data_IF_911868849301
#
_entry.id   IF_911868849301
#
_cell.length_a   1.000
_cell.length_b   1.000
_cell.length_c   1.000
_cell.angle_alpha   90.00
_cell.angle_beta   90.00
_cell.angle_gamma   90.00
#
_symmetry.space_group_name_H-M   'P 1'
#
loop_
_entity.id
_entity.type
_entity.pdbx_description
1 polymer ?
#
# COMPACT_ATOMS: atom_id res chain seq x y z
N UNK A 1 9.70 -16.89 -32.61
CA UNK A 1 10.36 -16.24 -31.44
C UNK A 1 9.47 -16.36 -30.40
N UNK A 2 9.00 -17.46 -29.17
CA UNK A 2 8.31 -17.26 -28.34
C UNK A 2 9.12 -16.81 -26.87
N UNK A 3 8.46 -15.13 -27.12
CA UNK A 3 8.51 -13.77 -26.02
C UNK A 3 8.23 -15.05 -24.52
N UNK A 4 9.11 -15.87 -23.80
CA UNK A 4 8.96 -16.50 -22.57
C UNK A 4 8.57 -15.90 -21.70
N UNK A 5 8.11 -13.91 -21.43
CA UNK A 5 8.00 -13.21 -20.38
C UNK A 5 5.99 -13.06 -20.32
N UNK A 6 5.66 -14.18 -19.77
CA UNK A 6 3.80 -13.70 -19.51
C UNK A 6 3.82 -13.00 -18.56
N UNK A 7 2.93 -11.98 -18.84
CA UNK A 7 2.49 -11.10 -17.80
C UNK A 7 2.41 -11.38 -16.63
N UNK A 8 2.33 -12.31 -16.29
CA UNK A 8 1.96 -13.32 -14.91
C UNK A 8 3.18 -13.46 -13.96
N UNK A 9 4.39 -13.82 -14.91
CA UNK A 9 5.78 -13.72 -14.60
C UNK A 9 6.71 -12.49 -14.48
N UNK A 10 6.39 -11.20 -15.26
CA UNK A 10 6.75 -10.04 -14.75
C UNK A 10 6.33 -9.30 -13.60
N UNK A 11 4.83 -9.59 -12.98
CA UNK A 11 4.41 -8.99 -12.55
C UNK A 11 4.89 -9.77 -11.00
N UNK A 12 4.85 -11.09 -10.96
CA UNK A 12 5.82 -11.97 -10.10
C UNK A 12 6.80 -11.29 -9.46
N UNK A 13 7.42 -11.20 -11.06
CA UNK A 13 9.41 -11.07 -10.66
C UNK A 13 8.99 -9.44 -10.04
N UNK A 14 8.34 -8.51 -10.51
CA UNK A 14 7.91 -7.08 -9.78
C UNK A 14 7.68 -7.61 -7.97
N UNK A 15 7.02 -7.97 -8.23
CA UNK A 15 6.74 -8.36 -6.30
C UNK A 15 8.07 -9.00 -5.67
N UNK A 16 8.81 -10.10 -6.19
CA UNK A 16 9.65 -10.13 -5.42
C UNK A 16 10.70 -9.20 -5.32
N UNK A 17 11.00 -8.34 -6.67
CA UNK A 17 11.35 -7.21 -6.56
C UNK A 17 11.25 -5.75 -6.03
N UNK A 18 9.60 -5.36 -5.47
CA UNK A 18 9.65 -4.14 -4.65
C UNK A 18 10.29 -3.88 -3.49
N UNK A 19 10.60 -4.84 -2.11
CA UNK A 19 11.82 -4.56 -1.43
C UNK A 19 13.24 -4.23 -1.96
N UNK A 20 13.74 -4.28 -3.01
CA UNK A 20 15.07 -3.95 -3.13
C UNK A 20 15.12 -2.06 -3.38
N UNK A 21 14.02 -1.40 -4.10
CA UNK A 21 14.23 -0.03 -3.92
C UNK A 21 14.68 0.36 -2.02
N UNK A 22 13.81 -0.48 -1.77
CA UNK A 22 13.57 0.06 0.09
C UNK A 22 14.83 -0.49 0.79
N UNK A 23 15.69 -1.63 0.39
CA UNK A 23 16.88 -1.97 1.10
C UNK A 23 18.08 -0.89 0.73
N UNK A 24 18.46 -0.80 -0.67
CA UNK A 24 18.75 0.77 -1.05
C UNK A 24 18.86 1.72 -0.53
N UNK A 25 17.43 2.28 -0.03
CA UNK A 25 17.72 3.45 0.78
C UNK A 25 18.16 3.50 2.30
N UNK A 26 17.93 2.13 2.92
CA UNK A 26 18.48 2.13 4.22
C UNK A 26 19.87 2.18 3.67
N UNK A 27 20.46 1.66 2.90
CA UNK A 27 22.02 1.89 2.98
C UNK A 27 22.39 3.47 3.59
N UNK A 28 21.62 4.40 3.39
CA UNK A 28 21.85 5.65 3.52
C UNK A 28 22.53 6.58 2.90
N UNK A 29 23.39 5.74 2.08
CA UNK A 29 24.77 6.03 0.70
C UNK A 29 23.84 7.10 -0.14
N UNK A 30 24.73 7.98 -0.86
CA UNK A 30 24.47 8.66 -1.83
C UNK A 30 24.19 7.40 -3.31
N UNK A 31 25.29 6.64 -3.54
CA UNK A 31 25.06 5.81 -4.16
C UNK A 31 23.27 5.47 -3.56
N UNK A 32 23.16 3.84 -2.40
CA UNK A 32 21.99 3.78 -2.47
C UNK A 32 20.54 4.61 -2.90
N UNK A 33 20.64 5.86 -2.63
CA UNK A 33 19.61 6.99 -3.02
C UNK A 33 19.69 6.97 -4.05
N UNK A 34 20.60 7.04 -4.94
CA UNK A 34 20.39 7.09 -6.53
C UNK A 34 19.70 5.35 -6.95
N UNK A 35 20.02 3.83 -6.28
CA UNK A 35 19.89 3.31 -6.73
C UNK A 35 18.89 3.03 -6.35
N UNK A 36 18.08 3.25 -5.59
CA UNK A 36 16.50 3.42 -5.18
C UNK A 36 15.73 3.96 -6.07
N UNK A 37 16.16 4.96 -6.40
CA UNK A 37 15.32 6.05 -7.73
C UNK A 37 15.10 5.66 -8.85
N UNK A 38 16.74 4.70 -9.49
CA UNK A 38 16.86 4.21 -10.61
C UNK A 38 16.34 2.81 -10.56
N UNK A 39 16.11 1.72 -9.37
CA UNK A 39 15.14 0.34 -9.49
C UNK A 39 13.81 0.58 -9.22
N UNK A 40 13.27 1.70 -8.38
CA UNK A 40 11.82 2.53 -8.23
C UNK A 40 11.30 2.63 -9.64
N UNK A 41 12.01 3.65 -10.16
CA UNK A 41 11.95 3.88 -11.42
C UNK A 41 11.39 2.57 -12.86
N UNK A 42 13.09 2.09 -12.77
CA UNK A 42 12.72 0.75 -13.79
C UNK A 42 11.47 -0.04 -13.14
N UNK A 43 11.14 -0.32 -11.79
CA UNK A 43 9.68 -1.16 -11.43
C UNK A 43 8.55 0.24 -12.07
N UNK A 44 8.25 0.83 -12.25
CA UNK A 44 7.43 1.74 -12.44
C UNK A 44 7.16 1.48 -13.94
N UNK A 45 8.19 1.41 -14.78
CA UNK A 45 8.21 1.41 -15.95
C UNK A 45 7.55 -0.07 -16.68
N UNK A 46 8.44 -0.73 -15.57
CA UNK A 46 7.63 -2.50 -15.75
C UNK A 46 6.32 -2.73 -15.83
N UNK A 47 5.70 -2.21 -14.89
CA UNK A 47 4.24 -2.44 -14.89
C UNK A 47 3.56 -1.59 -15.81
N UNK A 48 3.91 -0.77 -16.62
CA UNK A 48 3.24 0.11 -17.43
C UNK A 48 3.52 -0.11 -18.71
N UNK A 49 4.61 -1.11 -19.30
CA UNK A 49 4.87 -1.80 -20.37
C UNK A 49 4.05 -3.21 -19.86
N UNK A 50 4.18 -4.07 -19.14
CA UNK A 50 3.63 -5.18 -18.69
C UNK A 50 1.64 -4.70 -19.14
N UNK A 51 1.57 -3.76 -18.69
CA UNK A 51 -0.09 -3.38 -19.02
C UNK A 51 -0.38 -3.04 -20.44
N UNK A 52 0.55 -2.25 -21.17
CA UNK A 52 0.51 -2.67 -22.87
C UNK A 52 0.48 -3.42 -23.30
N UNK A 53 1.67 -4.59 -22.89
CA UNK A 53 1.82 -5.96 -23.46
C UNK A 53 0.19 -6.88 -23.09
N UNK A 54 -0.02 -6.45 -22.50
CA UNK A 54 -1.25 -7.46 -21.91
C UNK A 54 -2.62 -7.13 -22.81
N UNK A 55 -2.29 -5.64 -23.01
CA UNK A 55 -3.50 -5.07 -23.80
C UNK A 55 -3.74 -5.61 -25.28
N UNK A 56 -2.46 -5.30 -25.99
CA UNK A 56 -1.96 -4.91 -27.40
C UNK A 56 -2.17 -6.68 -27.75
N UNK A 57 -1.72 -7.62 -26.88
CA UNK A 57 -1.67 -8.90 -27.09
C UNK A 57 -3.02 -9.78 -27.12
N UNK A 58 -4.17 -9.35 -25.90
CA UNK A 58 -5.07 -9.88 -25.53
C UNK A 58 -5.15 -10.77 -24.69
N UNK A 59 -3.59 -11.27 -23.74
CA UNK A 59 -3.60 -12.08 -23.00
C UNK A 59 -3.89 -11.67 -21.43
N UNK A 60 -4.69 -11.30 -21.41
CA UNK A 60 -5.12 -10.68 -19.69
C UNK A 60 -5.90 -11.80 -19.28
N UNK A 61 -4.95 -12.40 -17.98
CA UNK A 61 -4.86 -13.51 -16.88
C UNK A 61 -5.80 -13.06 -16.05
N UNK A 62 -6.76 -13.60 -15.31
CA UNK A 62 -7.63 -13.87 -14.63
C UNK A 62 -6.85 -13.76 -13.02
N UNK A 63 -5.46 -13.97 -13.38
CA UNK A 63 -4.44 -13.91 -12.22
C UNK A 63 -3.25 -12.32 -11.86
N UNK A 64 -3.02 -12.44 -13.22
CA UNK A 64 -2.78 -10.98 -13.23
C UNK A 64 -3.38 -9.76 -12.88
N UNK A 65 -4.64 -9.50 -13.55
CA UNK A 65 -5.29 -8.66 -12.89
C UNK A 65 -5.84 -8.50 -11.56
N UNK A 66 -5.81 -9.48 -10.80
CA UNK A 66 -5.52 -9.27 -9.57
C UNK A 66 -3.93 -9.39 -8.49
N UNK A 67 -3.15 -9.48 -9.04
CA UNK A 67 -1.83 -9.34 -8.66
C UNK A 67 -1.65 -7.45 -8.78
N UNK A 68 -1.99 -7.01 -9.95
CA UNK A 68 -1.71 -5.74 -10.18
C UNK A 68 -1.81 -5.03 -9.16
N UNK A 69 -3.06 -4.55 -9.54
CA UNK A 69 -3.44 -3.32 -8.15
C UNK A 69 -3.18 -4.07 -6.59
N UNK A 70 -2.51 -5.06 -6.18
CA UNK A 70 -1.79 -5.68 -4.66
C UNK A 70 -0.33 -5.23 -5.10
N UNK A 71 0.22 -5.31 -6.12
CA UNK A 71 1.70 -4.76 -6.08
C UNK A 71 2.00 -3.90 -6.00
N UNK A 72 1.13 -2.94 -6.67
CA UNK A 72 1.02 -1.70 -6.66
C UNK A 72 1.04 -1.03 -4.87
N UNK A 73 0.14 -1.18 -3.90
CA UNK A 73 -0.47 -0.91 -2.83
C UNK A 73 1.12 -1.49 -2.23
N UNK A 74 1.13 -2.28 -1.92
CA UNK A 74 2.09 -3.07 -1.44
C UNK A 74 3.63 -2.28 -1.38
N UNK A 75 3.91 -1.44 -2.91
CA UNK A 75 5.02 -0.91 -3.10
C UNK A 75 4.94 0.48 -2.62
N UNK A 76 4.19 1.38 -3.04
CA UNK A 76 3.26 2.25 -2.46
C UNK A 76 3.48 2.62 -0.71
N UNK A 77 2.72 1.89 -0.14
CA UNK A 77 2.90 1.76 0.83
C UNK A 77 4.06 1.45 2.01
N UNK A 78 5.05 0.10 1.32
CA UNK A 78 6.47 0.26 1.81
C UNK A 78 7.27 1.36 1.58
N UNK A 79 7.56 1.89 -0.08
CA UNK A 79 8.51 3.23 0.20
C UNK A 79 8.18 4.12 1.14
N UNK A 80 6.28 4.73 1.09
CA UNK A 80 5.99 5.37 1.75
C UNK A 80 6.41 5.34 3.54
N UNK A 81 6.21 4.18 4.00
CA UNK A 81 7.06 4.01 5.26
C UNK A 81 8.48 3.79 5.60
N UNK A 82 8.62 3.54 4.86
CA UNK A 82 10.33 3.42 4.49
C UNK A 82 10.79 4.69 4.65
N UNK A 83 10.04 5.76 3.84
CA UNK A 83 10.30 7.22 3.98
C UNK A 83 9.97 7.91 5.29
N UNK A 84 9.36 7.70 5.93
CA UNK A 84 8.80 7.87 7.34
C UNK A 84 9.90 7.77 8.05
N UNK A 85 10.23 6.18 7.99
CA UNK A 85 11.49 5.79 8.51
C UNK A 85 12.19 6.24 8.56
N UNK A 86 12.71 7.04 7.59
CA UNK A 86 14.74 7.97 7.32
C UNK A 86 13.91 8.97 7.26
N UNK A 87 12.93 9.66 8.43
CA UNK A 87 12.56 10.72 8.35
C UNK A 87 12.50 12.02 7.36
N UNK A 88 12.52 11.18 6.03
CA UNK A 88 11.99 12.12 5.17
C UNK A 88 10.73 12.46 4.90
N UNK A 89 9.59 11.60 5.80
CA UNK A 89 8.39 12.02 5.23
C UNK A 89 8.00 11.79 6.83
N UNK A 90 6.92 13.05 7.19
CA UNK A 90 5.93 13.00 8.32
C UNK A 90 4.97 11.93 8.52
N UNK A 91 5.11 11.55 9.34
CA UNK A 91 4.09 9.91 9.71
C UNK A 91 2.72 10.36 9.57
N UNK A 92 2.21 11.52 9.60
CA UNK A 92 0.97 11.54 9.90
C UNK A 92 -0.17 11.81 8.45
N UNK A 93 0.36 12.78 7.61
CA UNK A 93 0.12 12.57 6.31
C UNK A 93 0.24 11.21 5.76
N UNK A 94 1.35 10.37 5.76
CA UNK A 94 1.44 9.03 4.90
C UNK A 94 0.68 8.19 5.70
N UNK A 95 0.25 8.15 6.87
CA UNK A 95 -0.85 7.41 8.09
C UNK A 95 -2.28 7.43 7.04
N UNK A 96 -2.67 8.80 6.94
CA UNK A 96 -3.55 9.05 5.90
C UNK A 96 -3.82 8.95 4.96
N UNK A 97 -2.75 8.61 3.88
CA UNK A 97 -2.53 8.41 2.25
C UNK A 97 -2.88 6.58 2.78
N UNK A 98 -2.10 5.88 3.75
CA UNK A 98 -2.58 4.81 3.44
C UNK A 98 -3.69 4.09 3.86
N UNK A 99 -4.32 4.88 5.08
CA UNK A 99 -5.64 4.88 5.67
C UNK A 99 -6.76 4.82 4.86
N UNK A 100 -6.61 5.59 3.71
CA UNK A 100 -7.50 6.02 2.67
C UNK A 100 -7.75 4.92 1.32
N UNK A 101 -6.10 3.81 1.37
CA UNK A 101 -5.96 3.04 0.35
C UNK A 101 -6.64 1.55 1.19
N UNK A 102 -6.81 1.63 2.25
CA UNK A 102 -7.18 0.11 2.92
C UNK A 102 -8.77 0.46 2.62
N UNK A 103 -9.25 1.73 3.08
CA UNK A 103 -10.51 1.96 2.90
C UNK A 103 -11.34 1.74 1.66
N UNK A 104 -10.56 2.66 0.54
CA UNK A 104 -11.16 2.25 -0.86
C UNK A 104 -11.35 1.25 -1.18
N UNK A 105 -10.29 0.27 -1.00
CA UNK A 105 -9.81 -0.88 -1.72
C UNK A 105 -10.96 -1.73 -0.60
N UNK A 106 -11.01 -1.63 0.56
CA UNK A 106 -12.18 -2.43 1.78
C UNK A 106 -14.14 -2.13 0.76
N UNK A 107 -14.04 -0.89 0.42
CA UNK A 107 -15.56 -0.36 -0.13
C UNK A 107 -15.43 -1.50 -1.82
N UNK A 108 -14.09 -1.25 -2.29
CA UNK A 108 -14.37 -1.91 -3.53
C UNK A 108 -14.14 -3.25 -3.53
N UNK A 109 -14.05 -4.02 -2.26
CA UNK A 109 -14.33 -5.46 -2.26
C UNK A 109 -15.77 -5.90 -2.08
N UNK A 110 -16.36 -4.65 -1.54
CA UNK A 110 -18.00 -4.83 -1.34
C UNK A 110 -19.12 -5.04 -2.51
N UNK A 111 -18.44 -3.60 -3.05
CA UNK A 111 -19.13 -3.49 -4.38
C UNK A 111 -18.36 -3.30 -5.29
N UNK A 112 -17.80 -3.99 -6.38
CA UNK A 112 -17.05 -4.70 -7.11
C UNK A 112 -17.96 -4.17 -8.54
N UNK A 113 -18.80 -4.27 -8.60
CA UNK A 113 -19.95 -4.06 -9.93
C UNK A 113 -20.31 -2.93 -10.03
N UNK A 114 -20.36 -1.89 -9.14
CA UNK A 114 -20.48 -0.30 -9.03
C UNK A 114 -19.58 0.44 -8.70
N UNK A 115 -18.31 0.13 -8.19
CA UNK A 115 -17.59 0.85 -7.84
C UNK A 115 -16.22 0.70 -9.46
N UNK A 116 -16.35 0.64 -10.45
CA UNK A 116 -15.72 0.92 -11.38
C UNK A 116 -14.31 1.59 -11.08
N UNK A 117 -13.24 1.74 -11.55
CA UNK A 117 -11.91 2.01 -11.62
C UNK A 117 -11.99 3.49 -12.37
N UNK A 118 -12.20 4.45 -11.72
CA UNK A 118 -12.00 6.07 -12.24
C UNK A 118 -10.77 6.08 -12.86
N UNK A 119 -10.97 7.24 -13.72
CA UNK A 119 -9.64 7.53 -14.20
C UNK A 119 -8.81 8.18 -13.17
N UNK A 120 -9.59 9.05 -12.44
CA UNK A 120 -9.01 9.99 -11.23
C UNK A 120 -8.02 8.92 -10.18
N UNK A 121 -8.42 7.75 -10.11
CA UNK A 121 -7.39 6.65 -8.72
C UNK A 121 -6.49 5.98 -10.30
N UNK A 122 -6.27 6.00 -11.54
CA UNK A 122 -5.31 5.83 -11.88
C UNK A 122 -3.95 7.33 -12.05
N UNK A 123 -4.61 8.13 -11.89
CA UNK A 123 -4.06 9.73 -11.97
C UNK A 123 -3.08 9.69 -10.44
N UNK A 124 -3.68 9.34 -9.49
CA UNK A 124 -3.52 9.07 -7.87
C UNK A 124 -2.28 8.09 -8.02
N UNK A 125 -2.28 7.26 -8.47
CA UNK A 125 -0.80 6.44 -7.92
C UNK A 125 -0.14 6.87 -8.76
N UNK A 126 -0.23 7.31 -9.95
CA UNK A 126 0.91 7.85 -10.71
C UNK A 126 1.99 9.66 -10.06
N UNK A 127 0.69 9.67 -9.40
CA UNK A 127 0.94 11.11 -8.80
C UNK A 127 1.84 10.78 -7.32
N UNK A 128 1.19 9.58 -7.08
CA UNK A 128 1.63 9.12 -5.29
C UNK A 128 3.32 8.54 -5.70
N UNK A 129 3.77 7.87 -6.98
CA UNK A 129 4.50 7.00 -7.11
C UNK A 129 6.07 8.41 -7.80
N UNK A 130 5.22 9.15 -8.52
CA UNK A 130 6.02 10.30 -8.77
C UNK A 130 6.35 10.91 -7.66
N UNK A 131 5.60 11.43 -6.63
CA UNK A 131 6.13 12.33 -5.38
C UNK A 131 7.44 11.85 -4.55
N UNK A 132 7.14 10.25 -4.40
CA UNK A 132 8.21 9.73 -4.01
C UNK A 132 9.20 9.74 -4.41
N UNK A 133 9.59 9.35 -5.84
CA UNK A 133 10.89 9.28 -6.52
C UNK A 133 11.55 10.60 -6.37
N UNK A 134 10.48 12.02 -6.42
CA UNK A 134 10.97 13.33 -6.90
C UNK A 134 11.50 13.36 -4.89
N UNK A 135 10.48 13.16 -4.02
CA UNK A 135 11.37 13.25 -2.81
C UNK A 135 12.07 12.81 -2.11
N UNK A 136 12.84 11.70 -2.57
CA UNK A 136 14.09 10.78 -2.55
C UNK A 136 15.49 11.86 -3.40
N UNK A 137 15.11 12.52 -4.33
CA UNK A 137 15.65 13.02 -5.47
C UNK A 137 15.83 14.79 -4.62
N UNK A 138 15.01 15.36 -4.36
CA UNK A 138 15.07 16.46 -3.35
C UNK A 138 15.58 16.41 -1.99
N UNK A 139 15.74 15.54 -1.93
CA UNK A 139 16.62 15.21 -0.25
C UNK A 139 18.09 14.91 -0.79
N UNK A 140 18.19 14.11 -1.57
CA UNK A 140 19.74 14.18 -2.18
C UNK A 140 20.24 15.89 -2.47
N UNK A 141 19.62 16.09 -3.31
CA UNK A 141 20.05 17.26 -3.45
C UNK A 141 20.13 18.79 -3.05
N UNK A 142 18.95 18.73 -2.09
CA UNK A 142 18.35 19.71 -1.36
C UNK A 142 17.69 19.58 -0.07
N UNK A 143 18.52 18.97 0.81
CA UNK A 143 18.14 18.19 2.34
C UNK A 143 17.55 19.81 3.36
N UNK A 144 18.17 20.90 2.66
CA UNK A 144 17.36 21.92 3.72
C UNK A 144 16.01 21.79 3.28
N UNK A 145 15.49 22.01 2.39
CA UNK A 145 14.20 21.85 1.99
C UNK A 145 12.79 20.98 2.45
N UNK A 146 13.69 20.30 3.60
CA UNK A 146 13.05 19.41 4.06
C UNK A 146 11.31 19.51 4.17
N UNK A 147 10.99 20.75 5.01
CA UNK A 147 9.78 21.26 5.43
C UNK A 147 8.58 21.64 4.16
N UNK A 148 9.46 21.86 2.83
CA UNK A 148 8.62 22.14 1.58
C UNK A 148 8.36 20.65 0.91
N UNK A 149 9.11 19.62 1.26
CA UNK A 149 8.27 18.53 1.18
C UNK A 149 7.78 17.87 2.07
N UNK A 150 7.18 18.04 3.16
CA UNK A 150 6.71 17.79 4.26
C UNK A 150 5.16 18.16 3.57
N UNK A 151 5.35 19.81 3.35
CA UNK A 151 3.90 20.56 3.11
C UNK A 151 3.50 20.10 1.93
N UNK A 152 4.23 19.63 1.16
CA UNK A 152 3.84 19.10 -0.62
C UNK A 152 3.17 17.47 -0.06
N UNK A 153 3.55 16.92 0.84
CA UNK A 153 3.19 15.63 0.96
C UNK A 153 1.67 15.57 1.65
N UNK A 154 1.80 16.61 2.34
CA UNK A 154 0.19 16.86 2.86
C UNK A 154 -1.06 17.26 2.17
N UNK A 155 -0.22 17.74 0.88
CA UNK A 155 -1.16 18.27 -0.49
C UNK A 155 -1.60 16.92 -1.12
N UNK A 156 -0.97 16.05 -1.24
CA UNK A 156 -0.50 14.53 -1.95
C UNK A 156 -1.85 13.71 -1.08
N UNK A 157 -2.12 13.81 0.39
CA UNK A 157 -2.61 13.15 0.94
C UNK A 157 -4.23 14.29 1.44
N UNK A 158 -4.44 14.97 0.77
CA UNK A 158 -5.36 15.81 0.78
C UNK A 158 -6.32 15.54 -0.53
N UNK A 159 -5.40 15.72 -1.43
CA UNK A 159 -6.11 15.25 -3.13
C UNK A 159 -6.37 13.36 -3.00
N UNK A 160 -5.53 12.75 -2.20
CA UNK A 160 -5.79 11.58 -2.17
C UNK A 160 -7.25 11.07 -1.37
N UNK A 161 -7.70 11.85 -0.42
CA UNK A 161 -8.91 12.38 0.30
C UNK A 161 -10.02 12.63 -0.62
N UNK A 162 -10.11 13.81 -1.37
CA UNK A 162 -10.99 14.19 -2.46
C UNK A 162 -10.94 13.53 -3.34
N UNK A 163 -10.22 12.75 -4.79
CA UNK A 163 -10.38 11.22 -5.15
C UNK A 163 -11.35 10.12 -4.66
N UNK A 164 -11.17 10.24 -3.29
CA UNK A 164 -11.98 8.85 -2.51
C UNK A 164 -13.67 9.38 -2.32
N UNK A 165 -13.97 10.66 -2.13
CA UNK A 165 -15.05 11.37 -2.18
C UNK A 165 -16.32 10.07 -3.09
N UNK A 166 -15.65 10.48 -4.21
CA UNK A 166 -16.94 9.87 -5.32
C UNK A 166 -17.24 8.25 -4.53
N UNK A 167 -15.78 7.67 -4.21
CA UNK A 167 -16.35 5.77 -3.65
C UNK A 167 -17.56 6.05 -2.64
N UNK A 168 -17.22 7.03 -1.47
CA UNK A 168 -18.31 7.22 -0.36
C UNK A 168 -19.27 7.28 -0.60
N UNK A 169 -19.56 8.36 -1.56
CA UNK A 169 -20.97 8.57 -2.03
C UNK A 169 -21.91 7.56 -2.63
N UNK A 170 -21.10 6.75 -3.76
CA UNK A 170 -21.46 5.60 -3.89
C UNK A 170 -22.03 4.60 -2.99
N UNK A 171 -20.98 4.64 -2.17
CA UNK A 171 -21.62 3.28 -1.26
C UNK A 171 -22.67 3.93 -0.20
N UNK A 172 -22.58 5.41 0.32
CA UNK A 172 -23.94 5.63 0.91
C UNK A 172 -25.08 5.42 0.12
N UNK A 173 -25.15 5.64 -0.55
CA UNK A 173 -26.24 5.68 -1.92
C UNK A 173 -26.58 3.81 -1.84
N UNK A 174 -25.56 3.21 -2.20
CA UNK A 174 -25.91 1.55 -2.21
C UNK A 174 -26.39 0.62 -1.10
N UNK A 175 -25.99 1.69 0.37
CA UNK A 175 -26.14 1.43 1.94
C UNK A 175 -27.79 1.18 1.93
N UNK A 176 -28.54 2.28 1.53
CA UNK A 176 -30.21 2.16 1.45
C UNK A 176 -30.57 0.64 0.88
N UNK A 177 -30.48 -0.01 0.10
CA UNK A 177 -31.01 -1.08 -0.53
C UNK A 177 -30.25 -2.21 -0.21
N UNK A 178 -29.14 -2.03 1.24
CA UNK A 178 -28.54 -3.60 2.01
C UNK A 178 -28.84 -3.83 2.84
N UNK A 179 -29.58 -3.32 3.67
CA UNK A 179 -30.25 -3.72 5.08
C UNK A 179 -30.05 -5.21 5.31
N UNK A 180 -29.89 -5.92 4.77
CA UNK A 180 -29.74 -7.71 5.30
C UNK A 180 -28.50 -7.88 5.44
N UNK A 181 -27.79 -7.10 5.03
CA UNK A 181 -25.97 -7.43 4.84
C UNK A 181 -25.08 -6.90 6.04
N UNK A 182 -26.11 -6.13 6.88
CA UNK A 182 -25.49 -4.62 7.43
C UNK A 182 -24.51 -5.31 8.49
N UNK A 183 -24.81 -6.52 9.14
CA UNK A 183 -24.32 -7.59 10.14
C UNK A 183 -22.95 -7.54 9.84
N UNK A 184 -23.07 -8.55 8.58
CA UNK A 184 -21.76 -8.89 7.51
C UNK A 184 -20.65 -7.77 7.36
N UNK A 185 -21.46 -6.56 6.86
CA UNK A 185 -20.67 -5.38 6.62
C UNK A 185 -19.63 -4.79 7.95
N UNK A 186 -20.45 -4.66 9.01
CA UNK A 186 -19.78 -4.17 10.26
C UNK A 186 -18.53 -5.16 10.72
N UNK A 187 -19.13 -6.66 10.41
CA UNK A 187 -18.05 -7.57 10.86
C UNK A 187 -16.85 -7.87 9.65
N UNK A 188 -16.90 -7.21 8.78
CA UNK A 188 -15.67 -6.84 7.82
C UNK A 188 -15.32 -5.41 7.96
N UNK A 189 -15.75 -4.70 8.18
CA UNK A 189 -15.05 -3.62 9.01
C UNK A 189 -14.36 -3.66 10.11
N UNK A 190 -14.84 -4.33 10.97
CA UNK A 190 -13.82 -4.52 12.47
C UNK A 190 -12.98 -5.24 12.01
N UNK A 191 -13.10 -6.30 10.63
CA UNK A 191 -11.29 -6.87 10.06
C UNK A 191 -10.37 -5.58 9.86
N UNK A 192 -10.63 -4.51 9.46
CA UNK A 192 -9.65 -3.33 9.28
C UNK A 192 -8.91 -2.84 10.43
N UNK A 193 -9.34 -3.84 12.02
CA UNK A 193 -8.56 -2.88 13.03
C UNK A 193 -7.39 -3.76 13.27
N UNK A 194 -6.93 -4.72 12.25
CA UNK A 194 -5.82 -5.17 12.02
C UNK A 194 -4.94 -4.52 11.35
N UNK A 195 -5.55 -4.10 9.74
CA UNK A 195 -3.94 -2.88 9.27
C UNK A 195 -3.97 -1.75 10.22
N UNK A 196 -4.45 -1.16 10.52
CA UNK A 196 -4.74 -0.04 11.39
C UNK A 196 -4.00 -0.45 13.00
N UNK A 197 -4.06 -1.08 13.55
CA UNK A 197 -3.05 -1.28 14.71
C UNK A 197 -1.87 -1.62 14.09
N UNK A 198 -1.69 -2.17 13.03
CA UNK A 198 -0.13 -2.15 12.62
C UNK A 198 0.16 -0.70 11.68
N UNK A 199 -0.63 0.03 11.36
CA UNK A 199 -0.33 1.01 11.13
C UNK A 199 0.08 2.20 12.32
N UNK A 200 -1.09 2.28 13.38
CA UNK A 200 -0.85 2.84 14.67
C UNK A 200 0.52 2.32 15.93
N UNK A 201 1.19 1.58 15.31
CA UNK A 201 1.98 0.82 16.03
C UNK A 201 3.41 1.17 15.33
N UNK A 202 3.95 1.65 14.08
CA UNK A 202 4.81 2.00 12.80
C UNK A 202 5.49 2.81 13.82
N UNK A 203 5.05 4.10 14.13
CA UNK A 203 6.49 5.08 14.75
C UNK A 203 6.91 4.35 15.87
N UNK A 204 6.41 2.90 16.92
CA UNK A 204 6.78 2.91 18.01
C UNK A 204 7.79 1.53 17.74
N UNK A 205 7.42 1.28 16.16
CA UNK A 205 7.81 -0.30 16.26
C UNK A 205 9.80 -0.28 16.42
N UNK A 206 10.27 0.87 15.67
CA UNK A 206 12.06 0.38 15.91
C UNK A 206 12.67 0.03 14.97
N UNK A 207 13.25 -1.05 15.26
CA UNK A 207 13.70 -2.39 14.67
C UNK A 207 12.83 -3.38 13.77
N UNK A 208 11.82 -3.50 14.73
CA UNK A 208 11.10 -4.39 14.37
C UNK A 208 10.04 -4.19 12.95
N UNK A 209 10.40 -2.82 12.64
CA UNK A 209 9.59 -2.01 11.29
C UNK A 209 9.80 -2.93 9.72
N UNK A 210 10.19 -4.00 9.62
CA UNK A 210 10.37 -4.83 8.62
C UNK A 210 9.04 -5.46 8.92
N UNK A 211 8.66 -5.79 10.11
CA UNK A 211 7.60 -6.96 10.11
C UNK A 211 6.49 -6.71 10.23
N UNK A 212 6.47 -5.31 9.94
CA UNK A 212 5.06 -4.27 10.21
C UNK A 212 4.74 -3.99 8.59
N UNK A 213 5.56 -3.70 7.78
CA UNK A 213 5.74 -4.18 6.43
C UNK A 213 5.44 -5.32 5.81
N UNK A 214 6.01 -6.09 6.22
CA UNK A 214 5.80 -7.48 6.00
C UNK A 214 4.35 -7.56 6.22
N UNK A 215 3.58 -7.70 7.50
CA UNK A 215 2.53 -8.17 7.85
C UNK A 215 1.40 -6.96 7.22
N UNK A 216 1.61 -5.89 6.75
CA UNK A 216 0.71 -4.85 5.78
C UNK A 216 0.96 -5.79 4.13
N UNK A 217 1.94 -6.22 3.65
CA UNK A 217 2.15 -6.81 2.56
C UNK A 217 1.10 -8.07 2.55
N UNK A 218 1.24 -8.98 3.22
CA UNK A 218 0.37 -10.32 3.53
C UNK A 218 -1.34 -9.89 3.39
N UNK A 219 -1.27 -8.54 4.18
CA UNK A 219 -2.57 -8.18 4.26
C UNK A 219 -3.22 -7.91 2.76
N UNK A 220 -2.51 -6.56 2.25
CA UNK A 220 -2.99 -6.73 0.60
C UNK A 220 -2.58 -7.89 -0.06
N UNK A 221 -2.21 -8.82 0.20
CA UNK A 221 -2.15 -9.60 -0.68
C UNK A 221 -3.61 -10.54 -0.35
N UNK A 222 -3.66 -10.92 0.92
CA UNK A 222 -5.16 -11.81 0.84
C UNK A 222 -6.10 -11.24 0.56
N UNK A 223 -6.60 -9.80 0.80
CA UNK A 223 -7.23 -9.28 0.55
C UNK A 223 -7.46 -8.81 -1.26
N UNK A 224 -6.46 -8.79 -1.87
CA UNK A 224 -6.81 -8.91 -3.35
C UNK A 224 -7.12 -9.40 -3.92
N UNK A 225 -7.00 -11.29 -3.55
CA UNK A 225 -7.05 -12.52 -4.29
C UNK A 225 -8.81 -12.65 -3.83
N UNK A 226 -9.40 -11.87 -2.85
CA UNK A 226 -11.28 -11.80 -2.83
C UNK A 226 -11.42 -11.02 -3.65
N UNK A 227 -12.86 -11.97 -4.47
CA UNK A 227 -13.23 -10.88 -5.54
C UNK A 227 -14.88 -10.67 -4.63
N UNK A 228 -15.46 -10.27 -4.39
CA UNK A 228 -17.24 -10.11 -3.83
C UNK A 228 -16.90 -9.81 -2.53
N UNK A 229 -18.15 -10.75 -1.60
CA UNK A 229 -17.96 -10.16 -0.08
C UNK A 229 -17.26 -11.51 0.23
N UNK A 230 -16.27 -10.39 1.16
CA UNK A 230 -14.95 -10.60 2.03
C UNK A 230 -15.43 -11.96 2.81
N UNK A 231 -15.30 -13.21 2.14
CA UNK A 231 -15.16 -14.88 2.82
C UNK A 231 -14.16 -14.58 3.93
N UNK A 232 -13.08 -14.40 4.25
CA UNK A 232 -11.91 -14.09 5.04
C UNK A 232 -12.47 -12.73 6.30
N UNK A 233 -13.24 -12.26 5.67
CA UNK A 233 -13.85 -11.58 7.23
C UNK A 233 -14.39 -12.02 8.22
N UNK A 234 -15.11 -13.75 7.61
CA UNK A 234 -16.21 -14.65 8.52
C UNK A 234 -15.10 -15.84 8.84
N UNK A 235 -14.25 -16.01 7.86
CA UNK A 235 -13.18 -17.41 7.95
C UNK A 235 -11.94 -17.21 8.74
N UNK A 236 -11.83 -18.10 10.05
CA UNK A 236 -10.89 -17.71 11.37
C UNK A 236 -9.69 -16.62 11.70
N UNK A 237 -10.34 -16.12 12.65
CA UNK A 237 -9.71 -14.67 13.03
C UNK A 237 -8.79 -14.91 13.77
N UNK A 238 -7.34 -15.77 13.29
CA UNK A 238 -6.30 -15.80 14.14
C UNK A 238 -5.24 -15.02 13.97
N UNK A 239 -5.46 -14.26 12.98
CA UNK A 239 -4.89 -12.81 12.49
C UNK A 239 -4.44 -11.90 13.95
N UNK A 240 -5.85 -11.21 14.02
CA UNK A 240 -5.56 -10.75 15.38
C UNK A 240 -5.25 -10.84 16.78
N UNK A 241 -5.78 -12.59 16.71
CA UNK A 241 -4.80 -13.06 17.77
C UNK A 241 -3.26 -12.94 17.53
N UNK A 242 -2.55 -13.43 16.48
CA UNK A 242 -0.99 -13.09 16.20
C UNK A 242 -0.68 -11.98 16.01
N UNK A 243 -1.53 -10.50 15.78
CA UNK A 243 -0.90 -9.50 15.91
C UNK A 243 -1.10 -8.99 17.48
N UNK A 244 -2.47 -9.02 18.22
CA UNK A 244 -2.14 -9.04 19.30
C UNK A 244 -0.84 -9.66 20.26
N UNK A 245 0.00 -10.71 19.67
CA UNK A 245 0.64 -11.16 20.06
C UNK A 245 1.93 -10.33 19.94
N UNK A 246 2.13 -10.09 18.59
CA UNK A 246 3.05 -9.28 17.95
C UNK A 246 3.13 -7.67 18.61
N UNK A 247 2.31 -7.51 18.84
CA UNK A 247 2.17 -6.28 19.62
C UNK A 247 2.27 -5.91 21.28
N UNK A 248 2.27 -7.35 21.55
CA UNK A 248 2.47 -7.61 22.97
C UNK A 248 4.12 -8.09 23.81
N UNK A 249 4.79 -8.73 22.44
CA UNK A 249 6.21 -8.75 22.22
C UNK A 249 6.53 -7.32 21.89
N UNK A 250 6.67 -6.91 21.09
CA UNK A 250 6.74 -5.37 20.83
C UNK A 250 7.53 -4.39 22.24
N UNK A 251 5.39 -4.96 23.40
CA UNK A 251 5.76 -3.86 24.13
C UNK A 251 6.84 -4.84 25.51
N UNK A 252 6.77 -6.14 25.35
CA UNK A 252 7.87 -6.82 26.64
C UNK A 252 9.50 -6.87 25.83
N UNK A 253 9.49 -6.76 24.20
CA UNK A 253 10.97 -6.12 24.26
C UNK A 253 11.15 -4.50 24.42
N UNK A 254 9.89 -3.67 24.29
CA UNK A 254 10.70 -2.22 24.54
C UNK A 254 10.80 -1.97 26.23
N UNK A 255 9.80 -2.79 27.12
CA UNK A 255 10.21 -2.71 28.30
C UNK A 255 11.12 -3.37 29.17
N UNK A 256 12.02 -4.06 28.22
CA UNK A 256 13.34 -4.44 28.68
C UNK A 256 14.66 -3.71 28.29
N UNK A 257 14.64 -2.83 27.76
CA UNK A 257 15.34 -1.92 27.12
C UNK A 257 15.47 -0.45 27.75
N UNK A 258 14.66 -0.66 28.15
CA UNK A 258 14.49 1.23 28.99
C UNK A 258 14.24 1.28 30.77
N UNK A 259 13.67 -0.42 31.40
CA UNK A 259 13.80 -0.42 32.14
C UNK A 259 14.40 -1.29 32.64
N UNK A 260 15.68 -1.49 32.41
CA UNK A 260 16.76 -2.57 33.12
C UNK A 260 18.23 -1.71 33.10
#
# INVERSE_FOLDING_TARGET
>A
MHLLITPNRLTLLRIFLLPFPCILLFSGSYSGKLGALITGFLLGITDYLDGILARKYKKITSIGTVLDPIADKIFVTSIYLVLVYLNYFNFLPVFLIILREILVSFLRSWFPERIKVSRIAKLKTLFQMSFAGVAVLFYIYFPSYKYFINYSLWAVAIFSFISAIPYFYKVLHTIKEFRRNLKNFFKSLFSLTYPMGLLLSFPLSGSLFWINIIALSFFFFKKGLVRGYPKWAYEKAWIPILVVTMLTLEYIYFRNLFFS
#
